data_IF_418717446626
#
_entry.id   IF_418717446626
#
_cell.length_a   1.000
_cell.length_b   1.000
_cell.length_c   1.000
_cell.angle_alpha   90.00
_cell.angle_beta   90.00
_cell.angle_gamma   90.00
#
_symmetry.space_group_name_H-M   'P 1'
#
loop_
_entity.id
_entity.type
_entity.pdbx_description
1 polymer ?
#
# COMPACT_ATOMS: atom_id res chain seq x y z
N UNK A 1 15.83 -0.51 -3.79
CA UNK A 1 14.42 -1.43 -4.18
C UNK A 1 15.23 -2.95 -4.51
N UNK A 2 14.70 -3.67 -3.61
CA UNK A 2 14.74 -5.22 -3.31
C UNK A 2 13.54 -6.06 -4.66
N UNK A 3 13.92 -6.57 -5.42
CA UNK A 3 13.27 -7.45 -5.92
C UNK A 3 13.17 -9.31 -5.93
N UNK A 4 11.85 -9.84 -5.31
CA UNK A 4 12.00 -11.14 -5.15
C UNK A 4 11.75 -12.03 -6.96
N UNK A 5 12.16 -13.03 -7.05
CA UNK A 5 12.03 -13.57 -7.95
C UNK A 5 10.81 -14.02 -8.37
N UNK A 6 9.84 -13.95 -9.33
CA UNK A 6 8.23 -14.40 -9.94
C UNK A 6 8.25 -14.00 -11.37
N UNK A 7 7.23 -14.14 -11.55
CA UNK A 7 7.08 -13.65 -13.44
C UNK A 7 7.46 -12.89 -14.09
N UNK A 8 8.16 -12.68 -14.88
CA UNK A 8 8.62 -11.39 -15.58
C UNK A 8 7.27 -10.37 -16.69
N UNK A 9 6.40 -10.75 -16.19
CA UNK A 9 5.07 -10.40 -17.10
C UNK A 9 4.44 -10.24 -16.23
N UNK A 10 4.29 -10.19 -14.90
CA UNK A 10 3.52 -9.96 -13.45
C UNK A 10 4.26 -9.34 -12.75
N UNK A 11 4.34 -8.45 -12.56
CA UNK A 11 5.32 -7.37 -11.27
C UNK A 11 4.78 -6.48 -10.10
N UNK A 12 3.92 -6.38 -9.35
CA UNK A 12 4.31 -5.63 -8.18
C UNK A 12 5.04 -5.11 -7.73
N UNK A 13 4.77 -3.79 -7.74
CA UNK A 13 5.77 -2.48 -6.85
C UNK A 13 5.18 -2.36 -5.44
N UNK A 14 5.72 -2.87 -4.41
CA UNK A 14 5.23 -2.01 -2.78
C UNK A 14 5.88 -1.17 -2.62
N UNK A 15 5.17 0.18 -2.51
CA UNK A 15 5.85 1.37 -1.69
C UNK A 15 4.85 1.69 0.16
N UNK A 16 6.36 1.08 1.28
CA UNK A 16 6.10 2.00 1.82
C UNK A 16 5.72 3.09 2.49
N UNK A 17 5.03 3.51 3.59
CA UNK A 17 5.59 4.98 3.78
C UNK A 17 7.18 5.45 4.16
N UNK A 18 7.34 6.75 4.15
CA UNK A 18 9.09 6.50 4.68
C UNK A 18 8.90 6.62 6.16
N UNK A 19 10.24 5.50 6.66
CA UNK A 19 10.45 5.11 7.64
C UNK A 19 9.58 4.27 8.08
N UNK A 20 8.72 3.49 7.48
CA UNK A 20 8.15 2.00 7.39
C UNK A 20 8.95 1.32 6.54
N UNK A 21 8.91 -0.31 6.88
CA UNK A 21 9.29 -0.85 5.96
C UNK A 21 8.32 -1.84 5.68
N UNK A 22 8.44 -2.32 3.83
CA UNK A 22 7.22 -3.29 3.91
C UNK A 22 7.02 -4.57 4.07
N UNK A 23 7.66 -4.98 5.46
CA UNK A 23 8.15 -6.12 6.46
C UNK A 23 6.72 -5.83 7.34
N UNK A 24 6.54 -4.94 7.59
CA UNK A 24 5.14 -4.53 9.21
C UNK A 24 3.95 -5.27 8.10
N UNK A 25 3.52 -5.85 9.34
CA UNK A 25 1.83 -6.26 9.26
C UNK A 25 1.35 -5.81 8.25
N UNK A 26 1.16 -4.42 7.82
CA UNK A 26 0.10 -4.37 6.60
C UNK A 26 0.50 -4.19 5.40
N UNK A 27 1.83 -4.13 5.20
CA UNK A 27 2.62 -4.71 3.75
C UNK A 27 3.04 -6.51 3.64
N UNK A 28 2.94 -7.17 4.78
CA UNK A 28 3.86 -7.88 4.47
C UNK A 28 2.61 -9.37 4.12
N UNK A 29 1.02 -9.15 4.38
CA UNK A 29 -0.33 -10.38 4.33
C UNK A 29 -0.40 -9.52 2.38
N UNK A 30 -0.47 -8.47 2.02
CA UNK A 30 -0.74 -8.08 0.83
C UNK A 30 0.22 -8.57 -0.26
N UNK A 31 1.35 -9.00 0.20
CA UNK A 31 2.48 -9.24 -0.84
C UNK A 31 2.58 -10.53 -0.07
N UNK A 32 2.26 -11.49 0.40
CA UNK A 32 1.81 -12.62 0.49
C UNK A 32 1.08 -13.28 -0.56
N UNK A 33 0.20 -12.40 -0.59
CA UNK A 33 -1.75 -12.86 -1.59
C UNK A 33 -0.87 -12.93 -2.94
N UNK A 34 0.12 -11.27 -3.54
CA UNK A 34 1.02 -11.22 -4.64
C UNK A 34 1.22 -12.92 -4.58
N UNK A 35 2.30 -13.05 -3.94
CA UNK A 35 3.81 -14.27 -4.23
C UNK A 35 2.45 -15.54 -4.27
N UNK A 36 1.49 -15.81 -3.48
CA UNK A 36 1.12 -16.98 -3.37
C UNK A 36 0.24 -16.68 -5.15
N UNK A 37 -0.11 -16.11 -5.69
CA UNK A 37 -1.09 -15.45 -7.08
C UNK A 37 0.33 -15.31 -8.09
N UNK A 38 1.55 -15.52 -7.54
CA UNK A 38 2.40 -15.72 -8.79
C UNK A 38 2.97 -14.97 -9.28
N UNK A 39 2.93 -13.20 -9.13
CA UNK A 39 3.37 -12.01 -8.79
C UNK A 39 4.97 -11.96 -8.41
N UNK A 40 6.01 -11.37 -9.14
CA UNK A 40 7.08 -10.61 -9.15
C UNK A 40 6.85 -9.48 -7.90
N UNK A 41 7.64 -9.29 -6.96
CA UNK A 41 7.08 -8.37 -6.06
C UNK A 41 8.68 -7.71 -5.84
N UNK A 42 8.57 -6.01 -6.52
CA UNK A 42 9.55 -5.45 -5.86
C UNK A 42 9.04 -4.41 -4.62
N UNK A 43 10.18 -4.25 -4.16
CA UNK A 43 10.13 -3.78 -2.71
C UNK A 43 10.96 -2.11 -2.68
N UNK A 44 9.90 -1.07 -2.47
CA UNK A 44 10.60 0.03 -2.42
C UNK A 44 11.36 0.29 -0.83
N UNK A 45 12.46 0.47 -0.53
CA UNK A 45 13.09 0.56 1.09
C UNK A 45 14.33 1.69 0.54
N UNK A 46 13.50 2.44 1.60
CA UNK A 46 14.56 4.33 2.09
C UNK A 46 15.79 4.08 3.18
N UNK A 47 16.50 4.75 1.85
CA UNK A 47 17.83 4.71 2.88
C UNK A 47 17.97 5.88 4.10
N UNK A 48 17.01 6.40 4.18
CA UNK A 48 16.83 7.04 5.54
C UNK A 48 17.38 8.74 5.58
N UNK A 49 17.33 8.52 3.82
CA UNK A 49 17.86 10.12 3.59
C UNK A 49 16.62 11.36 2.68
N UNK A 50 15.47 10.15 2.42
CA UNK A 50 14.34 11.46 1.60
C UNK A 50 13.26 10.79 2.69
N UNK A 51 13.20 12.09 3.43
CA UNK A 51 11.96 12.23 4.62
C UNK A 51 10.93 13.42 3.43
N UNK A 52 11.42 13.61 2.53
CA UNK A 52 10.03 14.58 1.71
C UNK A 52 9.80 13.95 0.18
N UNK A 53 9.97 12.51 0.00
CA UNK A 53 9.39 12.10 -0.52
C UNK A 53 7.75 11.30 0.50
N UNK A 54 6.82 11.69 -0.07
CA UNK A 54 5.67 10.91 0.40
C UNK A 54 4.57 10.41 -0.40
N UNK A 55 3.82 9.54 -0.25
CA UNK A 55 2.60 8.68 -0.10
C UNK A 55 2.17 9.67 -1.69
N UNK A 56 1.85 10.58 -1.31
CA UNK A 56 1.07 11.80 -2.40
C UNK A 56 2.32 11.84 -3.18
N UNK A 57 3.73 11.97 -3.27
CA UNK A 57 4.11 12.36 -4.54
C UNK A 57 4.28 10.95 -5.07
N UNK A 58 4.29 10.02 -4.31
CA UNK A 58 4.38 8.48 -5.08
C UNK A 58 2.58 8.49 -6.16
N UNK A 59 1.47 9.05 -4.88
CA UNK A 59 0.20 8.80 -6.33
C UNK A 59 -0.11 10.04 -7.11
N UNK A 60 0.82 11.05 -7.00
CA UNK A 60 0.98 11.76 -7.95
C UNK A 60 1.98 11.10 -9.25
N UNK A 61 2.78 10.13 -8.92
CA UNK A 61 3.29 9.84 -9.96
C UNK A 61 2.97 7.77 -10.46
N UNK A 62 2.23 7.78 -9.74
CA UNK A 62 1.02 6.29 -10.16
C UNK A 62 0.29 7.05 -11.19
N UNK A 63 0.17 7.82 -11.42
CA UNK A 63 -0.47 8.82 -12.78
C UNK A 63 0.01 8.30 -13.82
N UNK A 64 1.05 8.00 -14.00
CA UNK A 64 1.52 6.95 -15.17
C UNK A 64 0.66 5.56 -15.82
N UNK A 65 -1.12 5.88 -14.90
CA UNK A 65 -1.73 4.86 -15.28
C UNK A 65 -1.76 3.00 -15.25
N UNK A 66 -1.24 2.83 -13.93
CA UNK A 66 -0.70 1.64 -13.37
C UNK A 66 -1.84 1.45 -12.79
N UNK A 67 -2.98 0.33 -12.90
CA UNK A 67 -3.44 -0.46 -11.56
C UNK A 67 -2.76 -0.37 -10.39
N UNK A 68 -3.78 0.79 -9.36
CA UNK A 68 -2.70 0.62 -7.82
C UNK A 68 -4.26 0.91 -6.74
N UNK A 69 -3.48 0.45 -5.68
CA UNK A 69 -4.05 0.56 -4.16
C UNK A 69 -3.47 1.46 -3.58
N UNK A 70 -4.58 2.37 -2.95
CA UNK A 70 -3.90 3.27 -1.83
C UNK A 70 -4.90 3.37 -0.42
N UNK A 71 -3.57 2.91 0.37
CA UNK A 71 -4.30 3.18 1.56
C UNK A 71 -3.99 4.05 2.59
N UNK A 72 -5.13 3.84 3.47
CA UNK A 72 -4.56 5.62 4.36
C UNK A 72 -5.67 5.77 5.68
N UNK A 73 -5.31 6.08 6.62
CA UNK A 73 -6.04 6.38 8.14
C UNK A 73 -6.35 7.75 8.23
N UNK A 74 -8.03 8.05 8.62
CA UNK A 74 -8.17 9.42 8.76
C UNK A 74 -7.67 10.16 9.29
N UNK A 75 -6.95 9.74 10.80
CA UNK A 75 -6.34 10.25 11.58
C UNK A 75 -4.75 10.19 11.49
N UNK A 76 -4.27 9.79 10.29
CA UNK A 76 -2.88 10.33 10.23
C UNK A 76 -3.07 11.66 9.48
N UNK A 77 -2.17 12.36 9.71
CA UNK A 77 -1.86 13.87 9.61
C UNK A 77 -1.35 14.14 8.26
N UNK A 78 -1.11 13.05 7.58
CA UNK A 78 -0.14 12.83 6.63
C UNK A 78 -0.99 12.83 5.07
N UNK A 79 -2.86 12.16 5.84
CA UNK A 79 -3.51 11.42 4.69
C UNK A 79 -4.63 12.97 4.09
N UNK A 80 -4.02 13.07 2.89
CA UNK A 80 -5.29 14.07 2.20
C UNK A 80 -6.15 13.41 1.26
N UNK A 81 -7.60 13.28 1.92
CA UNK A 81 -8.70 12.41 1.19
C UNK A 81 -9.12 12.94 -0.36
N UNK A 82 -8.99 14.22 -0.61
CA UNK A 82 -8.81 14.76 -1.90
C UNK A 82 -7.97 14.29 -2.97
N UNK A 83 -6.75 14.15 -2.17
CA UNK A 83 -5.22 13.84 -3.44
C UNK A 83 -5.61 12.07 -3.57
N UNK A 84 -5.84 11.39 -2.91
CA UNK A 84 -6.65 10.19 -2.80
C UNK A 84 -7.22 9.75 -3.39
N UNK A 85 -8.38 10.72 -3.68
CA UNK A 85 -9.87 10.58 -4.93
C UNK A 85 -9.05 11.09 -5.76
N UNK A 86 -8.40 11.79 -6.03
CA UNK A 86 -8.11 12.54 -7.63
C UNK A 86 -6.68 11.41 -7.99
N UNK A 87 -6.12 10.53 -7.49
CA UNK A 87 -5.17 9.69 -7.62
C UNK A 87 -5.33 8.31 -8.86
N UNK A 88 -6.61 8.29 -8.88
CA UNK A 88 -7.40 6.85 -10.00
C UNK A 88 -6.84 5.37 -9.28
N UNK A 89 -6.62 5.71 -8.22
CA UNK A 89 -5.87 4.36 -7.69
C UNK A 89 -7.15 3.74 -6.57
N UNK A 90 -7.46 2.75 -6.42
CA UNK A 90 -8.46 1.91 -5.52
C UNK A 90 -7.91 2.43 -4.40
N UNK A 91 -8.88 3.56 -3.55
CA UNK A 91 -8.71 3.99 -2.14
C UNK A 91 -9.45 3.07 -0.77
N UNK A 92 -8.37 2.88 -0.20
CA UNK A 92 -9.02 2.00 1.22
C UNK A 92 -8.90 2.78 2.29
N UNK A 93 -9.77 3.94 2.60
CA UNK A 93 -9.43 4.63 3.74
C UNK A 93 -9.92 4.15 5.20
N UNK A 94 -9.59 4.31 6.10
CA UNK A 94 -9.82 3.36 7.41
C UNK A 94 -10.05 4.58 8.03
N UNK A 95 -11.45 4.23 8.50
CA UNK A 95 -11.86 5.95 9.64
C UNK A 95 -11.27 5.54 10.93
N UNK A 96 -10.94 6.74 11.51
CA UNK A 96 -10.25 6.98 13.13
C UNK A 96 -8.46 6.09 12.92
N UNK A 97 -7.80 5.51 11.93
CA UNK A 97 -7.01 4.98 11.54
C UNK A 97 -5.72 6.07 11.93
N UNK A 98 -4.68 5.41 12.41
CA UNK A 98 -3.61 6.55 12.04
C UNK A 98 -2.62 6.30 11.29
N UNK A 99 -1.28 6.69 11.06
CA UNK A 99 -0.41 6.58 9.52
C UNK A 99 0.15 4.79 9.79
N UNK A 100 -0.65 3.86 10.27
CA UNK A 100 0.03 2.22 10.50
C UNK A 100 -0.92 1.89 10.25
N UNK A 101 -2.18 2.90 10.08
CA UNK A 101 -3.43 1.71 9.89
C UNK A 101 -4.36 1.24 11.00
N UNK A 102 -3.59 1.36 12.82
CA UNK A 102 -4.31 1.20 13.42
C UNK A 102 -5.23 2.50 14.16
N UNK A 103 -6.33 1.78 14.67
CA UNK A 103 -7.13 2.31 15.04
C UNK A 103 -7.03 2.15 17.14
N UNK A 104 -6.32 3.20 17.59
CA UNK A 104 -5.80 3.35 18.95
C UNK A 104 -7.38 3.03 20.04
N UNK A 105 -7.24 1.45 20.61
CA UNK A 105 -8.09 1.16 21.39
C UNK A 105 -9.36 0.43 20.95
N UNK A 106 -9.00 -0.23 19.62
CA UNK A 106 -10.06 -0.56 18.83
C UNK A 106 -9.36 -1.65 18.01
N UNK A 107 -8.21 -3.00 18.58
CA UNK A 107 -7.36 -3.30 18.05
C UNK A 107 -8.35 -4.89 17.09
N UNK A 108 -9.83 -4.71 17.03
CA UNK A 108 -10.37 -5.37 16.01
C UNK A 108 -10.84 -4.71 14.53
N UNK A 109 -10.78 -3.54 14.97
CA UNK A 109 -10.45 -2.26 13.76
C UNK A 109 -9.24 -2.26 12.98
N UNK A 110 -8.43 -2.34 13.76
CA UNK A 110 -6.61 -2.42 13.14
C UNK A 110 -6.63 -3.65 12.50
N UNK A 111 -6.94 -4.76 13.40
CA UNK A 111 -7.22 -5.99 12.47
C UNK A 111 -7.94 -6.39 10.97
N UNK A 112 -9.08 -5.29 11.13
CA UNK A 112 -9.90 -4.91 9.57
C UNK A 112 -9.19 -4.64 8.78
N UNK A 113 -8.91 -3.51 9.06
CA UNK A 113 -8.19 -2.54 8.33
C UNK A 113 -7.01 -2.99 7.64
N UNK A 114 -6.36 -4.71 8.28
CA UNK A 114 -5.21 -5.13 7.62
C UNK A 114 -5.81 -6.03 6.31
N UNK A 115 -6.98 -6.55 6.65
CA UNK A 115 -7.80 -7.82 5.76
C UNK A 115 -8.34 -6.78 4.77
N UNK A 116 -9.08 -5.48 4.94
CA UNK A 116 -9.81 -4.78 3.95
C UNK A 116 -8.74 -4.59 2.81
N UNK A 117 -7.25 -3.99 2.93
CA UNK A 117 -6.28 -3.55 2.32
C UNK A 117 -5.54 -4.86 1.36
N UNK A 118 -5.98 -6.06 2.47
CA UNK A 118 -5.10 -7.19 1.67
C UNK A 118 -5.94 -7.71 0.90
N UNK A 119 -7.43 -7.85 0.80
CA UNK A 119 -8.54 -7.93 -0.19
C UNK A 119 -8.74 -7.14 -1.77
N UNK A 120 -8.18 -5.86 -0.78
CA UNK A 120 -8.17 -4.76 -2.31
C UNK A 120 -7.11 -4.97 -2.50
N UNK A 121 -6.19 -5.39 -2.34
CA UNK A 121 -4.64 -5.60 -3.02
C UNK A 121 -5.11 -6.98 -4.27
N UNK A 122 -5.47 -7.91 -3.37
CA UNK A 122 -5.89 -9.40 -4.14
C UNK A 122 -6.99 -9.08 -5.51
N UNK A 123 -8.37 -8.35 -4.98
CA UNK A 123 -8.96 -8.10 -5.90
C UNK A 123 -8.08 -7.76 -7.35
N UNK A 124 -7.44 -6.24 -7.17
CA UNK A 124 -6.88 -5.58 -8.05
C UNK A 124 -5.47 -6.53 -9.29
N UNK A 125 -5.01 -7.71 -8.16
CA UNK A 125 -4.38 -8.17 -9.13
C UNK A 125 -5.51 -9.51 -9.83
N UNK A 126 -6.59 -9.68 -9.23
CA UNK A 126 -7.45 -10.73 -10.50
C UNK A 126 -8.03 -10.08 -11.39
N UNK A 127 -8.21 -8.52 -11.73
CA UNK A 127 -8.56 -7.68 -12.49
C UNK A 127 -7.04 -7.34 -13.54
N UNK A 128 -6.06 -7.02 -13.07
CA UNK A 128 -4.89 -7.60 -14.58
C UNK A 128 -4.65 -8.37 -14.34
N UNK A 129 -4.38 -8.92 -16.00
CA UNK A 129 -4.14 -10.10 -16.54
C UNK A 129 -3.14 -10.23 -17.54
#
# INVERSE_FOLDING_TARGET
MLVAAGAEDRVATVLPGSGYTAQGPLLAYPAAVLRDAGWTLRTVVWDGVCRDFDVRDAAERISAGLPAVLAGGTADRLWDPAVAARSGARVVEVPGADHSLEVPGDWRRSLGALAEVTAAVEDLARSVR
#
